data_IF_960490281343
#
_entry.id   IF_960490281343
#
_cell.length_a   1.000
_cell.length_b   1.000
_cell.length_c   1.000
_cell.angle_alpha   90.00
_cell.angle_beta   90.00
_cell.angle_gamma   90.00
#
_symmetry.space_group_name_H-M   'P 1'
#
loop_
_entity.id
_entity.type
_entity.pdbx_description
1 polymer ?
#
# COMPACT_ATOMS: atom_id res chain seq x y z
N UNK A 1 25.10 0.52 -20.13
CA UNK A 1 24.38 1.07 -18.83
C UNK A 1 22.83 1.02 -19.11
N UNK A 2 21.54 0.67 -18.87
CA UNK A 2 20.24 1.33 -19.13
C UNK A 2 20.51 2.33 -17.94
N UNK A 3 20.02 3.41 -18.60
CA UNK A 3 19.72 4.53 -17.14
C UNK A 3 18.48 3.82 -16.59
N UNK A 4 18.26 3.59 -15.70
CA UNK A 4 16.94 3.28 -14.79
C UNK A 4 15.95 4.68 -14.47
N UNK A 5 15.32 4.90 -14.45
CA UNK A 5 14.29 5.72 -14.53
C UNK A 5 14.09 6.08 -13.02
N UNK A 6 14.06 6.96 -12.11
CA UNK A 6 14.23 7.63 -11.02
C UNK A 6 12.58 7.20 -10.78
N UNK A 7 12.21 6.37 -8.95
CA UNK A 7 11.28 6.81 -8.76
C UNK A 7 10.55 7.59 -8.61
N UNK A 8 9.11 7.98 -8.79
CA UNK A 8 7.94 8.20 -8.45
C UNK A 8 7.85 8.65 -6.96
N UNK A 9 6.94 9.81 -6.39
CA UNK A 9 6.42 9.53 -5.48
C UNK A 9 4.94 9.96 -5.01
N UNK A 10 4.37 8.82 -4.62
CA UNK A 10 2.57 9.08 -4.41
C UNK A 10 2.37 9.61 -3.06
N UNK A 11 1.41 9.57 -2.75
CA UNK A 11 0.51 9.74 -1.36
C UNK A 11 -0.34 8.68 -1.13
N UNK A 12 -0.21 7.86 -0.20
CA UNK A 12 -1.33 6.91 0.61
C UNK A 12 -1.88 7.80 1.44
N UNK A 13 -3.43 7.88 0.82
CA UNK A 13 -4.44 8.34 1.88
C UNK A 13 -4.36 8.19 3.57
N UNK A 14 -3.93 7.11 3.89
CA UNK A 14 -3.67 6.78 5.71
C UNK A 14 -3.23 7.88 6.19
N UNK A 15 -1.91 8.67 5.62
CA UNK A 15 -1.20 10.09 5.64
C UNK A 15 -1.83 10.93 6.51
N UNK A 16 -3.24 10.73 6.20
CA UNK A 16 -4.20 11.75 6.46
C UNK A 16 -5.52 11.74 6.88
N UNK A 17 -5.29 10.10 7.59
CA UNK A 17 -6.68 9.31 8.33
C UNK A 17 -6.80 10.24 9.74
N UNK A 18 -6.02 11.23 10.57
CA UNK A 18 -6.78 12.24 11.11
C UNK A 18 -7.75 13.28 11.35
N UNK A 19 -7.17 13.99 10.12
CA UNK A 19 -8.08 15.10 9.34
C UNK A 19 -9.33 14.56 8.33
N UNK A 20 -9.39 13.45 8.07
CA UNK A 20 -10.54 12.03 7.65
C UNK A 20 -11.03 12.00 8.34
N UNK A 21 -10.63 11.48 9.68
CA UNK A 21 -11.49 10.85 10.76
C UNK A 21 -12.60 11.66 11.41
N UNK A 22 -11.74 13.15 11.95
CA UNK A 22 -12.05 14.63 11.90
C UNK A 22 -13.21 15.39 11.23
N UNK A 23 -13.19 14.64 10.13
CA UNK A 23 -14.02 15.64 8.76
C UNK A 23 -13.97 17.16 7.68
N UNK A 24 -12.15 16.88 8.59
CA UNK A 24 -11.96 18.13 8.20
C UNK A 24 -11.09 18.12 6.95
N UNK A 25 -11.37 17.07 6.15
CA UNK A 25 -10.90 16.40 4.84
C UNK A 25 -12.23 15.59 4.55
N UNK A 26 -12.78 15.93 3.36
CA UNK A 26 -13.92 15.16 3.11
C UNK A 26 -12.57 14.24 2.00
N UNK A 27 -13.32 12.94 2.18
CA UNK A 27 -12.56 11.64 0.91
C UNK A 27 -12.04 12.21 -0.17
N UNK A 28 -13.63 13.33 -0.84
CA UNK A 28 -12.90 12.99 -2.55
C UNK A 28 -12.13 14.26 -2.42
N UNK A 29 -12.25 14.55 -1.56
CA UNK A 29 -11.23 15.92 -1.72
C UNK A 29 -9.76 15.86 -1.81
N UNK A 30 -9.32 14.25 -1.54
CA UNK A 30 -7.88 14.32 -0.73
C UNK A 30 -7.07 14.24 -2.38
N UNK A 31 -7.71 13.71 -3.50
CA UNK A 31 -6.45 13.95 -4.68
C UNK A 31 -6.15 15.47 -5.33
N UNK A 32 -7.33 16.14 -4.84
CA UNK A 32 -7.07 18.00 -4.90
C UNK A 32 -5.89 18.23 -3.96
N UNK A 33 -6.43 17.95 -2.64
CA UNK A 33 -5.19 18.28 -1.92
C UNK A 33 -3.92 17.63 -1.82
N UNK A 34 -3.79 16.68 -2.76
CA UNK A 34 -2.49 16.08 -2.84
C UNK A 34 -1.63 16.69 -3.75
N UNK A 35 -2.55 17.15 -5.13
CA UNK A 35 -1.96 18.05 -6.02
C UNK A 35 -1.45 19.20 -5.23
N UNK A 36 -2.62 20.20 -4.91
CA UNK A 36 -2.17 21.38 -4.44
C UNK A 36 -1.18 21.77 -3.23
N UNK A 37 -1.33 20.81 -2.44
CA UNK A 37 -0.42 20.74 -0.97
C UNK A 37 0.52 20.43 -1.21
N UNK A 38 0.53 19.53 -1.70
CA UNK A 38 2.01 18.63 -1.85
C UNK A 38 2.50 18.29 -2.87
N UNK A 39 2.04 19.32 -3.87
CA UNK A 39 2.98 18.83 -5.38
C UNK A 39 3.15 17.20 -5.98
N UNK A 40 1.96 16.65 -5.35
CA UNK A 40 2.24 15.33 -5.62
C UNK A 40 1.39 14.87 -7.07
N UNK A 41 1.16 14.13 -7.87
CA UNK A 41 0.16 13.60 -8.86
C UNK A 41 0.09 12.29 -9.04
N UNK A 42 -0.54 11.33 -8.26
CA UNK A 42 -0.55 10.26 -7.39
C UNK A 42 -0.71 9.86 -6.14
N UNK A 43 -1.76 9.13 -6.41
CA UNK A 43 -2.87 8.79 -5.20
C UNK A 43 -3.22 6.87 -4.63
N UNK A 44 -2.59 6.78 -2.78
CA UNK A 44 -3.17 5.58 -3.32
C UNK A 44 -4.47 6.16 -2.13
N UNK A 45 -5.72 5.25 -2.30
CA UNK A 45 -6.31 5.43 -1.24
C UNK A 45 -7.26 4.12 -0.19
N UNK A 46 -7.71 4.53 1.26
CA UNK A 46 -7.96 3.47 1.78
C UNK A 46 -9.52 3.03 1.63
N UNK A 47 -9.86 2.12 1.78
CA UNK A 47 -11.41 1.66 1.45
C UNK A 47 -12.30 2.31 2.73
N UNK A 48 -11.94 2.37 4.49
CA UNK A 48 -12.37 2.58 5.24
C UNK A 48 -12.75 4.16 5.06
N UNK A 49 -12.75 5.24 4.24
CA UNK A 49 -12.95 5.99 4.02
C UNK A 49 -13.98 6.50 2.79
N UNK A 50 -14.40 5.15 2.06
CA UNK A 50 -15.27 4.99 1.15
C UNK A 50 -15.88 4.36 1.34
N UNK A 51 -16.63 3.74 2.51
CA UNK A 51 -17.66 2.42 2.76
C UNK A 51 -19.41 2.87 2.27
N UNK A 52 -19.79 4.19 2.61
CA UNK A 52 -21.03 4.63 2.01
C UNK A 52 -21.13 4.73 1.03
N UNK A 53 -20.07 4.24 0.17
CA UNK A 53 -20.02 4.23 -1.36
C UNK A 53 -19.61 3.30 -1.88
N UNK A 54 -19.23 1.97 -1.24
CA UNK A 54 -18.70 0.79 -1.92
C UNK A 54 -19.04 0.23 -3.16
N UNK A 55 -20.70 0.17 -3.24
CA UNK A 55 -21.43 -0.10 -4.33
C UNK A 55 -21.82 1.45 -5.55
N UNK A 56 -21.35 2.56 -5.02
CA UNK A 56 -21.70 3.13 -5.83
C UNK A 56 -20.76 3.64 -7.01
N UNK A 57 -21.04 2.98 -8.59
CA UNK A 57 -20.29 3.73 -9.17
C UNK A 57 -20.10 5.07 -9.60
N UNK A 58 -21.39 5.80 -9.48
CA UNK A 58 -21.95 7.20 -9.93
C UNK A 58 -20.68 8.08 -8.93
N UNK A 59 -20.16 7.38 -7.77
CA UNK A 59 -19.07 8.05 -6.89
C UNK A 59 -18.14 8.45 -7.60
N UNK A 60 -17.25 6.67 -7.37
CA UNK A 60 -16.38 6.89 -8.63
C UNK A 60 -16.21 6.76 -9.87
N UNK A 61 -16.93 7.53 -10.68
CA UNK A 61 -16.74 7.70 -12.18
C UNK A 61 -16.79 9.74 -11.48
N UNK A 62 -17.30 9.96 -10.92
CA UNK A 62 -17.03 11.52 -10.62
C UNK A 62 -15.61 11.41 -9.63
N UNK A 63 -15.02 10.37 -8.90
CA UNK A 63 -13.86 10.90 -8.31
C UNK A 63 -12.34 10.96 -9.56
N UNK A 64 -12.99 9.77 -10.30
CA UNK A 64 -11.80 9.27 -11.26
C UNK A 64 -12.00 10.46 -12.15
N UNK A 65 -13.33 11.22 -12.92
CA UNK A 65 -13.26 12.97 -13.38
C UNK A 65 -12.28 13.99 -12.53
N UNK A 66 -12.81 13.89 -11.51
CA UNK A 66 -11.83 15.22 -10.68
C UNK A 66 -10.06 14.74 -10.77
N UNK A 67 -10.09 13.29 -10.27
CA UNK A 67 -8.91 12.61 -10.44
C UNK A 67 -7.71 13.54 -11.80
N UNK A 68 -8.61 13.27 -12.98
CA UNK A 68 -8.06 13.48 -14.73
C UNK A 68 -7.73 15.53 -14.83
N UNK A 69 -9.09 15.43 -13.99
CA UNK A 69 -8.80 17.32 -13.93
C UNK A 69 -7.99 17.60 -13.35
N UNK A 70 -7.09 17.00 -12.22
CA UNK A 70 -6.24 17.48 -11.07
C UNK A 70 -5.20 17.03 -12.26
N UNK A 71 -4.94 16.11 -12.94
CA UNK A 71 -3.47 15.54 -13.32
C UNK A 71 -3.13 14.48 -12.51
N UNK A 72 -4.06 13.53 -11.69
CA UNK A 72 -3.92 13.21 -10.44
C UNK A 72 -3.70 11.34 -10.62
N UNK A 73 -2.95 10.61 -10.81
CA UNK A 73 -2.76 9.38 -11.37
C UNK A 73 -3.69 8.57 -10.12
N UNK A 74 -5.01 7.88 -9.91
CA UNK A 74 -5.14 7.00 -8.93
C UNK A 74 -4.10 5.41 -8.77
N UNK A 75 -3.55 4.73 -8.33
CA UNK A 75 -2.90 4.00 -8.22
C UNK A 75 -3.06 2.24 -7.62
N UNK A 76 -3.86 2.69 -6.23
CA UNK A 76 -4.26 1.15 -5.77
C UNK A 76 -5.41 2.16 -4.72
N UNK A 77 -6.14 0.68 -3.93
CA UNK A 77 -7.18 0.61 -3.00
C UNK A 77 -6.66 0.19 -2.07
N UNK A 78 -6.05 0.51 -1.01
CA UNK A 78 -6.35 -0.66 0.43
C UNK A 78 -7.48 -1.05 1.39
N UNK A 79 -7.51 -2.33 1.25
CA UNK A 79 -8.61 -2.77 1.47
C UNK A 79 -8.10 -3.83 3.02
N UNK A 80 -9.13 -2.53 4.13
CA UNK A 80 -9.19 -3.26 5.54
C UNK A 80 -10.61 -3.70 5.75
N UNK A 81 -10.56 -4.40 6.34
CA UNK A 81 -11.89 -4.90 7.47
C UNK A 81 -13.01 -5.85 6.76
N UNK A 82 -12.22 -6.40 5.72
CA UNK A 82 -13.00 -7.12 4.36
C UNK A 82 -13.21 -8.93 4.99
N UNK A 83 -12.66 -8.82 5.77
CA UNK A 83 -12.61 -10.29 6.27
C UNK A 83 -11.02 -10.98 6.32
N UNK A 84 -10.98 -12.32 6.76
CA UNK A 84 -9.50 -12.79 6.72
C UNK A 84 -9.62 -13.49 5.51
N UNK A 85 -8.58 -13.33 4.42
CA UNK A 85 -8.57 -14.17 3.00
C UNK A 85 -7.77 -15.06 3.47
N UNK A 86 -7.45 -15.52 4.80
CA UNK A 86 -6.49 -16.98 5.61
C UNK A 86 -7.67 -17.50 6.32
N UNK A 87 -8.56 -17.43 6.33
CA UNK A 87 -9.63 -17.53 7.92
C UNK A 87 -9.70 -19.51 7.60
N UNK A 88 -9.68 -19.67 8.66
CA UNK A 88 -9.42 -21.60 9.15
C UNK A 88 -10.99 -22.08 7.86
N UNK A 89 -12.00 -21.35 8.28
CA UNK A 89 -13.07 -21.74 8.01
C UNK A 89 -13.29 -21.34 6.08
N UNK A 90 -13.70 -22.67 5.28
CA UNK A 90 -13.33 -22.12 4.30
C UNK A 90 -14.67 -21.19 3.51
N UNK A 91 -15.90 -21.22 4.21
CA UNK A 91 -17.40 -20.42 4.17
C UNK A 91 -16.35 -19.15 4.05
N UNK A 92 -16.13 -18.89 5.31
CA UNK A 92 -15.91 -17.47 5.59
C UNK A 92 -14.51 -17.08 5.21
N UNK A 93 -13.53 -18.42 4.35
CA UNK A 93 -12.20 -17.51 3.66
C UNK A 93 -13.28 -16.91 2.09
N UNK A 94 -14.03 -17.52 1.81
CA UNK A 94 -14.85 -17.15 0.23
C UNK A 94 -15.56 -16.14 0.33
N UNK A 95 -16.08 -15.83 1.51
CA UNK A 95 -16.83 -14.88 2.28
C UNK A 95 -16.04 -13.59 1.82
N UNK A 96 -14.55 -13.42 2.79
CA UNK A 96 -13.66 -12.74 2.58
C UNK A 96 -13.40 -12.27 1.03
N UNK A 97 -13.12 -13.19 0.53
CA UNK A 97 -13.26 -13.31 -1.53
C UNK A 97 -14.01 -12.06 -1.98
N UNK A 98 -15.30 -12.40 -1.44
CA UNK A 98 -16.45 -11.80 -1.96
C UNK A 98 -16.53 -10.44 -1.70
N UNK A 99 -15.89 -10.26 -0.40
CA UNK A 99 -15.94 -9.01 0.15
C UNK A 99 -15.26 -7.69 -0.61
N UNK A 100 -14.00 -8.16 -1.26
CA UNK A 100 -13.36 -7.30 -1.84
C UNK A 100 -13.87 -7.14 -3.53
N UNK A 101 -14.97 -7.67 -3.99
CA UNK A 101 -15.75 -6.98 -4.97
C UNK A 101 -15.80 -6.04 -5.16
N UNK A 102 -16.67 -5.27 -4.56
CA UNK A 102 -16.59 -3.64 -4.75
C UNK A 102 -15.92 -2.65 -5.01
N UNK A 103 -14.87 -3.11 -4.44
CA UNK A 103 -13.23 -2.18 -4.16
C UNK A 103 -12.50 -2.80 -5.87
N UNK A 104 -12.65 -4.07 -6.10
CA UNK A 104 -12.15 -4.09 -7.38
C UNK A 104 -12.78 -3.58 -8.60
N UNK A 105 -13.87 -3.41 -8.22
CA UNK A 105 -14.62 -2.32 -9.63
C UNK A 105 -14.82 -1.06 -9.26
N UNK A 106 -14.72 -0.71 -8.25
CA UNK A 106 -14.14 0.59 -7.99
C UNK A 106 -12.36 1.40 -8.44
N UNK A 107 -11.57 0.18 -7.94
CA UNK A 107 -10.43 -0.03 -8.41
C UNK A 107 -9.96 0.20 -9.87
N UNK A 108 -11.34 -1.05 -10.38
CA UNK A 108 -11.08 -0.66 -12.24
C UNK A 108 -11.38 0.73 -12.98
N UNK A 109 -12.68 1.32 -12.19
CA UNK A 109 -13.18 2.88 -12.15
C UNK A 109 -12.46 3.79 -12.16
N UNK A 110 -11.83 3.97 -11.22
CA UNK A 110 -10.35 4.82 -10.69
C UNK A 110 -9.27 4.69 -11.90
N UNK A 111 -9.52 3.41 -12.39
CA UNK A 111 -8.29 3.11 -13.25
C UNK A 111 -6.86 2.63 -12.17
N UNK A 112 -7.08 1.93 -11.12
CA UNK A 112 -6.05 1.68 -10.28
C UNK A 112 -5.66 0.56 -11.24
N UNK A 113 -4.28 0.08 -10.59
CA UNK A 113 -3.78 -1.00 -11.47
C UNK A 113 -3.67 -1.88 -10.26
N UNK A 114 -3.81 -2.11 -9.21
CA UNK A 114 -4.06 -2.93 -8.03
C UNK A 114 -5.18 -2.49 -6.82
N UNK A 115 -5.33 -3.76 -6.00
CA UNK A 115 -5.47 -3.60 -4.72
C UNK A 115 -4.81 -4.07 -3.88
N UNK A 116 -4.52 -3.57 -2.46
CA UNK A 116 -3.96 -4.22 -1.23
C UNK A 116 -4.70 -4.58 -0.65
N UNK A 117 -4.45 -5.61 0.21
CA UNK A 117 -5.28 -6.56 1.29
C UNK A 117 -4.26 -6.95 2.08
N UNK A 118 -5.22 -7.52 3.28
CA UNK A 118 -3.52 -8.27 4.69
C UNK A 118 -3.82 -9.71 4.32
N UNK A 119 -2.69 -10.40 4.46
CA UNK A 119 -2.82 -11.95 4.40
C UNK A 119 -3.29 -12.61 5.93
N UNK A 120 -4.43 -12.42 6.52
CA UNK A 120 -5.05 -12.47 8.19
C UNK A 120 -4.81 -13.67 8.12
N UNK A 121 -4.86 -14.77 9.13
CA UNK A 121 -5.51 -15.88 9.02
C UNK A 121 -4.58 -16.66 11.08
N UNK A 122 -5.31 -17.55 10.91
CA UNK A 122 -4.86 -18.21 12.03
C UNK A 122 -4.26 -19.64 12.51
N UNK A 123 -3.86 -20.08 13.27
CA UNK A 123 -3.22 -21.64 13.63
C UNK A 123 -1.76 -21.54 13.55
N UNK A 124 -1.32 -22.72 13.18
CA UNK A 124 0.11 -23.30 12.92
C UNK A 124 0.66 -22.37 12.19
N UNK A 125 1.95 -21.80 11.67
CA UNK A 125 2.49 -21.19 10.59
C UNK A 125 2.28 -21.66 9.08
N UNK A 126 2.46 -22.96 8.93
CA UNK A 126 2.05 -23.92 7.76
C UNK A 126 0.74 -23.56 7.70
N UNK A 127 -0.05 -24.18 8.29
CA UNK A 127 -1.69 -23.24 8.11
C UNK A 127 -1.85 -22.20 7.84
N UNK A 128 -1.52 -21.33 8.28
CA UNK A 128 -2.00 -19.75 7.80
C UNK A 128 -1.30 -19.62 6.71
N UNK A 129 0.33 -19.86 5.91
CA UNK A 129 0.68 -19.72 4.54
C UNK A 129 0.06 -20.40 3.55
N UNK A 130 -0.63 -21.70 4.28
CA UNK A 130 -1.79 -22.28 2.95
C UNK A 130 -3.11 -21.76 2.88
N UNK A 131 -3.66 -21.54 4.08
CA UNK A 131 -4.52 -20.38 3.54
C UNK A 131 -4.90 -19.33 2.93
N UNK A 132 -3.64 -18.38 3.52
CA UNK A 132 -3.64 -17.01 3.07
C UNK A 132 -2.99 -17.22 1.56
N UNK A 133 -2.17 -18.50 1.01
CA UNK A 133 -2.31 -18.21 -0.28
C UNK A 133 -3.39 -19.27 -0.80
N UNK A 134 -4.46 -19.74 -0.63
CA UNK A 134 -5.65 -19.93 -1.05
C UNK A 134 -6.64 -19.19 -1.65
N UNK A 135 -6.68 -17.88 -0.11
CA UNK A 135 -7.61 -16.83 -0.42
C UNK A 135 -6.75 -16.09 -1.27
N UNK A 136 -5.49 -15.70 -1.50
CA UNK A 136 -4.96 -14.65 -2.55
C UNK A 136 -4.97 -15.11 -3.76
N UNK A 137 -5.02 -16.56 -4.00
CA UNK A 137 -4.81 -17.02 -5.29
C UNK A 137 -6.56 -16.76 -6.13
N UNK A 138 -7.73 -16.97 -5.06
CA UNK A 138 -8.86 -17.22 -5.34
C UNK A 138 -9.22 -15.51 -5.60
N UNK A 139 -9.03 -14.86 -4.97
CA UNK A 139 -9.08 -13.19 -5.15
C UNK A 139 -8.10 -12.34 -6.52
N UNK A 140 -6.89 -13.01 -6.63
CA UNK A 140 -6.10 -12.84 -7.72
C UNK A 140 -6.75 -13.42 -9.03
N UNK A 141 -7.71 -14.11 -9.07
CA UNK A 141 -8.27 -14.98 -9.99
C UNK A 141 -10.00 -14.18 -10.07
N UNK A 142 -10.23 -13.56 -9.14
CA UNK A 142 -11.33 -12.59 -9.40
C UNK A 142 -10.55 -11.26 -9.94
N UNK A 143 -9.57 -10.73 -9.75
CA UNK A 143 -9.11 -9.53 -9.99
C UNK A 143 -8.58 -9.46 -11.56
N UNK A 144 -7.79 -10.91 -12.08
CA UNK A 144 -7.21 -10.68 -13.19
C UNK A 144 -8.21 -10.86 -14.28
N UNK A 145 -9.10 -10.64 -14.34
CA UNK A 145 -10.28 -10.28 -16.00
C UNK A 145 -10.22 -9.00 -16.12
N UNK A 146 -9.99 -8.10 -14.57
CA UNK A 146 -10.24 -6.35 -14.84
C UNK A 146 -8.39 -5.98 -15.14
N UNK A 147 -7.55 -7.01 -15.12
CA UNK A 147 -6.21 -6.37 -15.32
C UNK A 147 -5.74 -6.03 -14.21
N UNK A 148 -6.01 -6.38 -12.82
CA UNK A 148 -6.01 -5.59 -11.49
C UNK A 148 -4.99 -6.67 -10.95
N UNK A 149 -4.10 -6.09 -9.92
CA UNK A 149 -2.80 -6.88 -8.89
C UNK A 149 -3.93 -6.65 -7.47
N UNK A 150 -3.65 -7.93 -7.13
CA UNK A 150 -4.37 -8.35 -5.73
C UNK A 150 -2.88 -8.36 -5.10
N UNK A 151 -1.73 -7.24 -4.00
CA UNK A 151 -0.96 -7.07 -3.52
C UNK A 151 -0.74 -7.21 -1.92
N UNK A 152 -0.19 -7.65 -1.28
CA UNK A 152 -0.14 -8.07 0.63
C UNK A 152 0.72 -7.19 0.73
N UNK A 153 0.52 -6.10 1.90
CA UNK A 153 1.52 -5.57 2.65
C UNK A 153 1.97 -6.38 3.77
N UNK A 154 3.40 -6.25 4.49
CA UNK A 154 3.43 -6.47 5.67
C UNK A 154 3.17 -5.79 6.35
N UNK A 155 1.58 -6.40 7.09
CA UNK A 155 0.60 -5.29 8.12
C UNK A 155 0.43 -6.24 9.46
N UNK A 156 1.17 -6.28 10.18
CA UNK A 156 0.41 -7.12 11.47
C UNK A 156 1.05 -8.83 11.19
N UNK A 157 0.68 -9.44 12.35
CA UNK A 157 0.63 -10.70 12.51
C UNK A 157 2.07 -12.35 11.97
N UNK A 158 1.54 -12.99 10.88
CA UNK A 158 2.77 -13.60 10.62
C UNK A 158 3.03 -12.58 8.73
N UNK A 159 2.46 -11.33 8.60
CA UNK A 159 2.97 -10.69 7.32
C UNK A 159 4.08 -10.21 8.05
N UNK A 160 3.92 -9.49 8.57
CA UNK A 160 5.10 -8.70 8.78
C UNK A 160 6.55 -9.17 9.51
N UNK A 161 6.54 -11.07 9.49
CA UNK A 161 7.38 -11.90 8.87
C UNK A 161 7.82 -11.94 7.41
N UNK A 162 8.89 -11.23 7.05
CA UNK A 162 9.00 -11.08 5.42
C UNK A 162 9.20 -12.39 4.71
N UNK A 163 9.72 -13.37 6.12
CA UNK A 163 9.97 -15.01 5.20
C UNK A 163 8.87 -15.60 4.67
N UNK A 164 7.81 -15.56 6.02
CA UNK A 164 6.31 -16.30 5.97
C UNK A 164 5.69 -15.69 4.75
N UNK A 165 5.81 -13.89 4.27
CA UNK A 165 4.86 -13.51 3.46
C UNK A 165 5.29 -13.76 1.98
N UNK A 166 6.76 -13.90 1.75
CA UNK A 166 7.79 -14.40 0.23
C UNK A 166 7.39 -15.70 0.39
N UNK A 167 7.02 -16.86 1.46
CA UNK A 167 7.00 -18.05 1.29
C UNK A 167 5.23 -18.48 0.37
N UNK A 168 4.60 -17.14 1.20
CA UNK A 168 2.89 -17.25 0.64
C UNK A 168 3.18 -17.16 -0.48
N UNK A 169 3.90 -15.63 -1.52
CA UNK A 169 3.86 -15.55 -2.35
C UNK A 169 4.47 -16.56 -3.21
N UNK A 170 5.10 -17.72 -2.99
CA UNK A 170 5.92 -18.51 -3.80
C UNK A 170 4.92 -19.71 -3.77
N UNK A 171 4.44 -19.70 -3.02
CA UNK A 171 2.79 -21.05 -2.85
C UNK A 171 1.99 -20.24 -3.51
N UNK A 172 1.49 -19.03 -3.93
CA UNK A 172 0.31 -18.57 -4.72
C UNK A 172 0.71 -19.08 -6.33
N UNK A 173 2.31 -18.52 -6.40
CA UNK A 173 3.00 -18.63 -7.42
C UNK A 173 1.48 -17.84 -8.82
N UNK A 174 1.12 -16.36 -8.78
CA UNK A 174 0.39 -15.75 -10.07
C UNK A 174 1.34 -14.85 -10.14
N UNK A 175 1.56 -13.84 -11.53
CA UNK A 175 1.85 -13.26 -11.84
C UNK A 175 1.23 -11.71 -11.44
N UNK A 176 -0.43 -11.96 -11.40
CA UNK A 176 -1.08 -11.08 -10.57
C UNK A 176 -1.05 -10.70 -9.47
N UNK A 177 -0.42 -11.82 -8.34
CA UNK A 177 -0.76 -11.19 -7.19
C UNK A 177 0.54 -10.83 -6.40
N UNK A 178 1.18 -10.02 -5.81
CA UNK A 178 2.44 -9.37 -5.17
C UNK A 178 2.34 -9.14 -3.87
N UNK A 179 3.66 -7.74 -3.41
CA UNK A 179 3.48 -7.41 -2.35
C UNK A 179 3.89 -5.91 -2.30
N UNK A 180 3.18 -5.30 -1.53
CA UNK A 180 3.64 -3.72 -1.27
C UNK A 180 4.17 -3.84 -0.04
N UNK A 181 5.67 -3.81 0.02
CA UNK A 181 6.83 -3.80 0.95
C UNK A 181 6.07 -2.58 1.64
N UNK A 182 6.04 -2.77 2.90
CA UNK A 182 6.03 -1.36 3.72
C UNK A 182 7.65 -1.07 4.41
N UNK A 183 7.93 -0.18 5.00
CA UNK A 183 9.37 0.16 5.28
C UNK A 183 8.88 -0.08 6.88
N UNK A 184 8.25 0.19 7.77
CA UNK A 184 7.95 0.02 8.87
C UNK A 184 7.29 -1.12 9.71
N UNK A 185 5.88 -1.33 8.94
CA UNK A 185 5.57 -2.68 9.84
C UNK A 185 6.03 -4.17 10.07
N UNK A 186 6.99 -4.03 10.49
CA UNK A 186 7.99 -5.51 11.07
C UNK A 186 7.66 -5.82 12.63
N UNK A 187 6.88 -5.25 13.07
CA UNK A 187 6.54 -5.64 14.61
C UNK A 187 5.94 -7.24 14.75
N UNK A 188 6.97 -8.50 15.61
CA UNK A 188 6.12 -9.45 15.36
C UNK A 188 5.12 -10.09 16.46
N UNK A 189 3.91 -11.01 16.08
CA UNK A 189 3.47 -11.25 17.69
C UNK A 189 4.18 -11.58 18.84
N UNK A 190 5.38 -11.59 18.48
CA UNK A 190 6.08 -11.58 19.97
C UNK A 190 7.19 -10.78 20.73
N UNK A 191 6.15 -9.31 20.05
CA UNK A 191 7.02 -8.28 20.69
C UNK A 191 8.57 -7.50 20.06
N UNK A 192 8.95 -8.65 19.07
CA UNK A 192 10.02 -8.58 18.41
C UNK A 192 10.11 -7.91 17.00
N UNK A 193 11.49 -7.27 16.58
CA UNK A 193 10.86 -6.54 15.35
C UNK A 193 11.97 -7.65 14.29
N UNK A 194 11.67 -8.07 13.21
CA UNK A 194 12.09 -8.16 12.40
C UNK A 194 13.32 -7.40 11.25
N UNK A 195 14.18 -7.56 10.98
CA UNK A 195 14.68 -6.89 9.98
C UNK A 195 14.22 -6.14 9.10
N UNK A 196 14.14 -5.04 8.84
CA UNK A 196 13.38 -4.17 7.82
C UNK A 196 13.62 -4.50 6.68
N UNK A 197 15.36 -4.04 6.73
CA UNK A 197 16.19 -4.25 5.78
C UNK A 197 16.40 -5.48 4.59
N UNK A 198 16.35 -6.66 5.42
CA UNK A 198 16.22 -7.78 5.41
C UNK A 198 14.89 -8.22 4.66
N UNK A 199 13.86 -8.03 6.04
CA UNK A 199 12.55 -7.97 5.28
C UNK A 199 12.19 -7.30 3.77
N UNK A 200 12.54 -6.08 3.31
CA UNK A 200 12.16 -5.59 2.34
C UNK A 200 12.93 -6.18 0.94
N UNK A 201 14.47 -6.51 1.16
CA UNK A 201 14.95 -7.45 0.61
C UNK A 201 14.17 -8.73 0.02
N UNK A 202 13.51 -9.26 1.11
CA UNK A 202 13.01 -10.42 0.46
C UNK A 202 11.51 -10.68 -0.36
N UNK A 203 10.92 -9.46 0.32
CA UNK A 203 9.58 -8.93 -0.44
C UNK A 203 9.50 -8.54 -2.08
N UNK A 204 10.76 -7.30 -2.20
CA UNK A 204 10.85 -6.91 -3.79
C UNK A 204 10.63 -7.63 -4.70
N UNK A 205 11.38 -8.79 -4.60
CA UNK A 205 11.13 -9.65 -6.05
C UNK A 205 9.51 -10.25 -6.15
N UNK A 206 8.44 -9.60 -5.66
CA UNK A 206 7.04 -10.04 -5.48
C UNK A 206 6.32 -8.50 -5.75
N UNK A 207 7.21 -7.36 -5.50
CA UNK A 207 6.99 -6.43 -5.23
C UNK A 207 6.18 -5.33 -6.66
N UNK A 208 4.71 -4.96 -6.26
CA UNK A 208 3.96 -4.04 -7.73
C UNK A 208 3.75 -2.66 -6.98
N UNK A 209 3.72 -2.39 -5.68
CA UNK A 209 4.02 -1.37 -5.00
C UNK A 209 4.74 -1.05 -3.92
N UNK A 210 5.25 0.06 -3.48
CA UNK A 210 6.01 0.25 -2.04
C UNK A 210 5.45 1.01 -1.15
N UNK A 211 5.87 1.10 -0.27
CA UNK A 211 4.84 1.65 1.09
C UNK A 211 6.43 2.38 2.02
N UNK A 212 6.37 3.99 1.84
CA UNK A 212 7.51 5.12 2.53
C UNK A 212 6.80 5.09 3.98
N UNK A 213 6.84 4.03 4.66
CA UNK A 213 6.14 4.47 6.56
C UNK A 213 7.44 5.48 7.13
N UNK A 214 6.64 6.54 7.57
CA UNK A 214 7.51 7.35 8.10
C UNK A 214 6.84 7.25 9.68
N UNK A 215 7.39 7.98 10.75
CA UNK A 215 6.70 8.47 12.12
C UNK A 215 7.61 9.52 12.93
N UNK A 216 8.85 9.42 12.39
CA UNK A 216 9.59 11.30 13.32
C UNK A 216 10.45 11.08 12.38
N UNK A 217 11.42 12.34 12.69
CA UNK A 217 12.48 12.51 11.64
C UNK A 217 13.03 13.96 12.77
N UNK A 218 14.87 13.45 12.72
CA UNK A 218 15.45 14.70 13.26
C UNK A 218 15.69 15.79 12.98
N UNK A 219 16.57 16.41 13.65
CA UNK A 219 16.83 18.24 13.09
C UNK A 219 17.36 18.06 11.92
N UNK A 220 18.55 16.83 11.15
CA UNK A 220 18.66 16.68 10.37
C UNK A 220 17.61 16.59 8.71
N UNK A 221 16.62 16.21 9.10
CA UNK A 221 15.72 15.75 8.51
C UNK A 221 15.56 13.93 8.29
N UNK A 222 16.29 13.54 9.06
CA UNK A 222 16.30 11.65 8.52
C UNK A 222 15.25 11.59 9.56
N UNK A 223 14.36 10.23 8.29
CA UNK A 223 13.66 9.56 9.66
C UNK A 223 13.96 8.64 11.10
N UNK A 224 14.00 8.55 12.07
CA UNK A 224 14.85 7.89 13.03
C UNK A 224 14.94 6.56 13.37
N UNK A 225 13.67 5.75 12.41
CA UNK A 225 13.58 4.45 12.79
C UNK A 225 13.71 3.74 11.68
N UNK A 226 14.07 4.45 10.44
CA UNK A 226 14.16 3.44 9.58
C UNK A 226 15.52 4.30 8.40
N UNK A 227 16.56 4.01 7.88
CA UNK A 227 17.72 4.69 7.26
C UNK A 227 16.95 4.70 5.88
N UNK A 228 16.83 5.86 5.02
CA UNK A 228 15.69 5.92 3.77
C UNK A 228 16.80 5.84 2.96
N UNK A 229 17.96 6.09 3.02
CA UNK A 229 19.16 6.18 1.51
C UNK A 229 19.41 4.53 1.90
N UNK A 230 19.85 3.62 2.95
CA UNK A 230 20.28 2.67 2.91
C UNK A 230 18.80 1.58 1.93
N UNK A 231 17.22 2.29 2.08
CA UNK A 231 15.89 1.34 2.22
C UNK A 231 15.81 1.84 0.80
N UNK A 232 16.29 2.98 0.12
CA UNK A 232 15.85 3.08 -1.25
C UNK A 232 16.78 2.45 -2.11
N UNK A 233 17.93 2.09 -1.78
CA UNK A 233 19.02 1.36 -1.91
C UNK A 233 18.78 0.38 -2.74
N UNK A 234 18.33 -0.41 -1.74
CA UNK A 234 17.49 -2.17 -1.65
C UNK A 234 16.07 -2.10 -2.70
N UNK A 235 15.38 -1.22 -2.71
CA UNK A 235 14.39 -1.07 -3.64
C UNK A 235 14.72 -0.65 -5.41
N UNK A 236 15.98 -0.13 -5.21
CA UNK A 236 16.46 0.37 -6.81
C UNK A 236 17.44 -0.86 -7.29
N UNK A 237 17.87 -1.76 -6.39
CA UNK A 237 18.95 -2.60 -6.50
C UNK A 237 17.94 -4.04 -6.97
N UNK A 238 16.91 -3.99 -6.49
CA UNK A 238 15.58 -5.30 -6.76
C UNK A 238 15.19 -4.48 -8.12
N UNK A 239 15.78 -3.41 -8.69
CA UNK A 239 14.94 -3.12 -10.50
C UNK A 239 13.66 -2.29 -10.32
N UNK A 240 13.27 -2.20 -9.06
CA UNK A 240 12.00 -1.11 -9.00
C UNK A 240 11.48 -0.44 -9.43
N UNK A 241 11.24 0.25 -10.25
CA UNK A 241 10.40 1.51 -11.15
C UNK A 241 9.36 2.20 -11.04
N UNK A 242 8.35 1.50 -10.12
CA UNK A 242 6.85 2.33 -9.57
C UNK A 242 7.25 3.49 -8.43
N UNK A 243 6.03 3.99 -8.28
CA UNK A 243 5.91 5.06 -7.06
C UNK A 243 6.18 4.55 -6.23
N UNK A 244 6.79 5.16 -5.00
CA UNK A 244 7.04 5.12 -3.71
C UNK A 244 5.99 5.79 -3.00
N UNK A 245 4.88 5.46 -2.35
CA UNK A 245 3.74 5.73 -1.23
C UNK A 245 4.27 6.35 0.13
N UNK A 246 4.44 7.25 0.17
CA UNK A 246 4.33 8.01 1.42
C UNK A 246 3.35 7.70 2.08
N UNK A 247 3.34 6.91 2.99
CA UNK A 247 2.67 7.00 4.46
C UNK A 247 3.12 7.03 5.72
N UNK A 248 2.45 8.59 6.40
CA UNK A 248 3.33 9.25 7.78
C UNK A 248 1.83 8.67 8.43
N UNK A 249 2.71 8.09 9.36
CA UNK A 249 1.71 7.85 10.60
C UNK A 249 2.13 8.21 12.34
N UNK A 250 3.09 9.41 11.78
CA UNK A 250 3.99 9.92 13.13
C UNK A 250 2.68 11.12 13.71
N UNK A 251 2.91 11.29 14.93
CA UNK A 251 1.73 12.14 15.85
C UNK A 251 2.34 13.57 15.80
N UNK A 252 3.75 13.56 15.89
CA UNK A 252 4.34 14.78 15.94
C UNK A 252 5.19 14.85 14.84
N UNK A 253 5.65 16.12 13.64
CA UNK A 253 4.78 17.11 13.52
C UNK A 253 3.21 16.74 12.76
N UNK A 254 2.28 17.83 12.63
CA UNK A 254 1.43 17.66 11.92
C UNK A 254 1.33 16.57 10.90
N UNK A 255 0.22 16.10 10.25
CA UNK A 255 0.14 15.19 9.24
C UNK A 255 0.53 15.85 7.68
N UNK A 256 0.27 17.46 7.56
CA UNK A 256 0.16 17.64 6.69
C UNK A 256 2.33 18.29 6.64
N UNK A 257 2.90 18.85 7.64
CA UNK A 257 4.09 18.84 7.72
C UNK A 257 5.38 17.54 7.85
N UNK A 258 4.69 16.11 8.20
CA UNK A 258 5.08 14.99 8.45
C UNK A 258 5.33 14.11 6.75
N UNK A 259 3.74 14.22 5.67
CA UNK A 259 4.06 14.21 4.43
C UNK A 259 5.15 15.36 3.76
N UNK A 260 4.96 16.07 3.92
CA UNK A 260 6.13 16.89 3.47
C UNK A 260 7.80 16.60 3.79
N UNK A 261 8.07 16.11 5.03
CA UNK A 261 9.50 15.83 5.57
C UNK A 261 9.92 14.33 4.55
N UNK A 262 8.44 13.80 4.37
CA UNK A 262 8.78 12.10 4.34
C UNK A 262 9.58 12.62 2.37
N UNK A 263 8.28 13.16 1.96
CA UNK A 263 8.44 13.86 0.84
C UNK A 263 9.87 14.28 0.18
N UNK A 264 10.37 14.93 1.17
CA UNK A 264 11.93 15.87 1.10
C UNK A 264 12.45 14.75 1.18
N UNK A 265 12.58 13.90 2.42
CA UNK A 265 13.52 13.02 2.29
C UNK A 265 13.47 11.22 1.54
N UNK A 266 12.66 11.84 0.65
CA UNK A 266 12.30 10.77 -0.85
C UNK A 266 13.43 11.26 -1.75
N UNK A 267 12.78 13.06 -2.04
CA UNK A 267 13.65 13.91 -2.83
C UNK A 267 15.15 13.99 -2.76
N UNK A 268 16.44 13.95 -1.54
CA UNK A 268 16.74 13.42 -1.52
C UNK A 268 17.55 12.21 -1.69
N UNK A 269 16.63 11.27 -1.51
CA UNK A 269 16.74 9.98 -2.19
C UNK A 269 17.03 9.51 -3.20
N UNK A 270 16.76 10.73 -4.12
CA UNK A 270 16.74 10.19 -5.62
C UNK A 270 15.30 9.88 -6.46
N UNK A 271 13.98 10.23 -5.43
CA UNK A 271 13.32 10.40 -6.60
C UNK A 271 12.33 11.45 -6.67
N UNK A 272 11.39 11.14 -7.91
CA UNK A 272 11.15 12.65 -8.10
C UNK A 272 9.50 12.59 -7.90
N UNK A 273 9.29 14.06 -7.47
CA UNK A 273 7.76 14.16 -7.51
C UNK A 273 7.68 15.43 -8.97
N UNK A 274 6.54 15.53 -9.30
CA UNK A 274 6.07 16.11 -10.24
C UNK A 274 7.29 17.63 -10.25
N UNK A 275 7.27 17.95 -11.31
CA UNK A 275 7.85 19.57 -11.84
C UNK A 275 6.93 20.15 -12.15
N UNK A 276 6.33 21.54 -11.57
CA UNK A 276 5.50 22.63 -11.90
C UNK A 276 5.76 22.53 -13.20
#
# INVERSE_FOLDING_TARGET
>A
MSLKLPNRISLAQWSLHRMLNAGTLAPGDFPKMTREVFGLDAVEYVNSFYRSWATDESYFRSLRKRCDQLGVRSLLIMCDGEGDLGDPDPAKRRTAVENHRPWLEAAKILGCHSIRVNATSSGTYEEQRERAAEGLAALGALAEPSGLNVLVENHGGLSSNAAWLAAVMTTVARSYVGTLPDFGNFLLADGTWYDRYKGVTQLMPFAKAVSAKSHAFNEDGDETKTDYARMMQIVRDAGYTGYIGIEWEGETPSERQGILKTKFLLERCGCLAPKD
#
